data_IF_017661208999
#
_entry.id   IF_017661208999
#
_cell.length_a   1.000
_cell.length_b   1.000
_cell.length_c   1.000
_cell.angle_alpha   90.00
_cell.angle_beta   90.00
_cell.angle_gamma   90.00
#
_symmetry.space_group_name_H-M   'P 1'
#
loop_
_entity.id
_entity.type
_entity.pdbx_description
1 polymer ?
#
# COMPACT_ATOMS: atom_id res chain seq x y z
N UNK A 1 0.56 -10.26 34.21
CA UNK A 1 0.01 -10.15 33.18
C UNK A 1 -0.52 -11.07 32.26
N UNK A 2 -1.83 -12.01 32.35
CA UNK A 2 -2.29 -12.70 31.52
C UNK A 2 -2.19 -12.62 30.63
N UNK A 3 -1.54 -13.59 29.18
CA UNK A 3 -1.61 -13.75 28.03
C UNK A 3 -3.25 -13.97 27.60
N UNK A 4 -3.85 -13.17 26.36
CA UNK A 4 -4.85 -13.53 25.92
C UNK A 4 -4.91 -14.96 24.78
N UNK A 5 -6.03 -15.67 24.72
CA UNK A 5 -6.12 -16.62 24.11
C UNK A 5 -6.24 -16.47 22.81
N UNK A 6 -5.98 -17.03 21.68
CA UNK A 6 -6.81 -17.15 20.39
C UNK A 6 -8.10 -16.55 20.43
N UNK A 7 -8.83 -17.36 20.61
CA UNK A 7 -10.44 -17.16 21.30
C UNK A 7 -11.16 -15.75 22.10
N UNK A 8 -10.03 -14.92 22.81
CA UNK A 8 -10.40 -13.97 23.57
C UNK A 8 -10.18 -13.07 22.90
N UNK A 9 -9.52 -13.34 21.43
CA UNK A 9 -8.66 -11.92 20.67
C UNK A 9 -10.21 -11.61 19.79
N UNK A 10 -10.84 -10.23 20.16
CA UNK A 10 -11.86 -9.68 19.16
C UNK A 10 -11.18 -9.44 17.74
N UNK A 11 -11.69 -10.54 17.23
CA UNK A 11 -10.94 -10.24 15.52
C UNK A 11 -12.76 -9.99 14.44
N UNK A 12 -12.03 -8.89 13.92
CA UNK A 12 -12.66 -9.13 12.45
C UNK A 12 -12.93 -10.17 11.83
N UNK A 13 -14.18 -10.30 10.80
CA UNK A 13 -14.31 -11.17 9.79
C UNK A 13 -14.27 -10.70 8.82
N UNK A 14 -13.97 -11.21 7.14
CA UNK A 14 -13.52 -10.48 6.41
C UNK A 14 -15.15 -9.97 6.11
N UNK A 15 -15.60 -10.22 6.09
CA UNK A 15 -16.83 -9.70 5.86
C UNK A 15 -17.23 -7.94 6.22
N UNK A 16 -16.71 -8.24 7.88
CA UNK A 16 -16.69 -6.90 8.48
C UNK A 16 -16.07 -6.21 8.35
N UNK A 17 -14.79 -6.62 7.86
CA UNK A 17 -13.52 -5.94 7.63
C UNK A 17 -14.16 -5.21 6.32
N UNK A 18 -14.91 -5.02 5.31
CA UNK A 18 -15.47 -4.54 4.25
C UNK A 18 -16.16 -3.28 4.23
N UNK A 19 -16.73 -4.10 5.64
CA UNK A 19 -18.45 -3.14 6.28
C UNK A 19 -17.73 -1.86 6.98
N UNK A 20 -16.29 -1.98 7.97
CA UNK A 20 -15.79 -1.05 8.37
C UNK A 20 -15.45 0.03 7.83
N UNK A 21 -15.67 1.29 8.20
CA UNK A 21 -15.01 2.50 7.88
C UNK A 21 -13.35 2.26 7.49
N UNK A 22 -12.83 2.30 6.45
CA UNK A 22 -11.55 2.29 6.13
C UNK A 22 -10.96 3.88 6.03
N UNK A 23 -9.69 3.70 6.20
CA UNK A 23 -8.62 5.10 6.17
C UNK A 23 -8.74 5.06 4.68
N UNK A 24 -8.87 7.00 4.31
CA UNK A 24 -8.97 6.94 2.71
C UNK A 24 -7.35 6.77 2.09
N UNK A 25 -6.65 6.05 2.51
CA UNK A 25 -4.95 5.49 1.97
C UNK A 25 -5.31 4.28 0.78
N UNK A 26 -4.50 4.47 -0.50
CA UNK A 26 -4.76 3.40 -1.10
C UNK A 26 -3.04 2.88 -1.39
N UNK A 27 -2.82 1.77 -1.18
CA UNK A 27 -1.07 1.31 -1.53
C UNK A 27 -0.99 1.19 -3.29
N UNK A 28 0.12 1.60 -3.65
CA UNK A 28 0.16 1.58 -5.62
C UNK A 28 1.54 0.78 -5.58
N UNK A 29 1.44 -0.65 -5.87
CA UNK A 29 2.91 -1.76 -5.77
C UNK A 29 3.53 -1.44 -7.46
N UNK A 30 4.12 -0.41 -7.60
CA UNK A 30 4.84 -0.55 -8.60
C UNK A 30 5.66 -1.54 -9.78
N UNK A 31 5.54 -2.77 -9.75
CA UNK A 31 6.59 -3.75 -10.35
C UNK A 31 7.06 -4.49 -9.72
N UNK A 32 6.16 -4.74 -8.10
CA UNK A 32 7.02 -5.29 -7.08
C UNK A 32 7.06 -6.94 -7.06
N UNK A 33 8.33 -7.74 -7.20
CA UNK A 33 8.52 -8.82 -7.93
C UNK A 33 8.23 -10.18 -6.13
N UNK A 34 8.59 -9.48 -5.18
CA UNK A 34 8.87 -10.40 -3.88
C UNK A 34 7.40 -10.97 -3.99
N UNK A 35 6.91 -12.31 -3.69
CA UNK A 35 5.29 -12.54 -3.67
C UNK A 35 4.95 -12.27 -2.11
N UNK A 36 6.42 -12.50 -1.46
CA UNK A 36 6.11 -12.40 0.20
C UNK A 36 6.34 -10.85 0.27
N UNK A 37 7.00 -9.76 -0.12
CA UNK A 37 6.44 -8.39 -0.08
C UNK A 37 4.99 -8.40 -0.35
N UNK A 38 4.13 -8.17 -1.37
CA UNK A 38 3.06 -8.11 -1.88
C UNK A 38 2.08 -8.73 -0.78
N UNK A 39 2.26 -10.36 -0.20
CA UNK A 39 1.20 -10.78 1.18
C UNK A 39 1.76 -9.76 2.01
N UNK A 40 2.81 -9.46 2.80
CA UNK A 40 3.09 -8.72 3.83
C UNK A 40 2.58 -7.56 3.57
N UNK A 41 2.35 -6.66 2.22
CA UNK A 41 1.82 -5.38 2.19
C UNK A 41 -0.05 -5.67 2.41
N UNK A 42 -0.58 -6.70 1.87
CA UNK A 42 -1.71 -7.09 2.45
C UNK A 42 -2.37 -7.58 3.73
N UNK A 43 -1.26 -8.22 4.43
CA UNK A 43 -1.30 -7.88 5.61
C UNK A 43 -1.23 -6.25 6.60
N UNK A 44 -0.30 -5.93 6.16
CA UNK A 44 -0.52 -4.59 6.43
C UNK A 44 -1.83 -3.48 6.49
N UNK A 45 -2.08 -3.57 5.84
CA UNK A 45 -3.27 -2.84 5.08
C UNK A 45 -4.72 -2.99 5.59
N UNK A 46 -4.56 -4.53 6.23
CA UNK A 46 -5.34 -5.30 6.64
C UNK A 46 -5.81 -4.69 8.21
N UNK A 47 -4.60 -4.64 8.46
CA UNK A 47 -4.45 -4.34 10.28
C UNK A 47 -4.63 -2.61 10.49
N UNK A 48 -3.91 -2.12 9.21
CA UNK A 48 -4.55 -0.69 9.46
C UNK A 48 -5.64 0.12 8.70
N UNK A 49 -6.53 -0.87 7.85
CA UNK A 49 -7.74 -0.55 7.48
C UNK A 49 -7.54 0.59 6.21
N UNK A 50 -6.97 -0.13 5.14
CA UNK A 50 -6.43 0.38 4.20
C UNK A 50 -7.37 0.50 3.23
N UNK A 51 -7.96 1.56 2.61
CA UNK A 51 -9.06 1.21 1.41
C UNK A 51 -9.06 0.27 0.38
N UNK A 52 -7.53 0.58 -0.22
CA UNK A 52 -7.29 -0.40 -1.55
C UNK A 52 -5.62 -0.47 -2.19
N UNK A 53 -5.72 -1.93 -2.41
CA UNK A 53 -4.57 -1.96 -3.09
C UNK A 53 -4.03 -2.19 -4.39
N UNK A 54 -3.46 -1.27 -5.46
CA UNK A 54 -3.28 -1.20 -6.89
C UNK A 54 -2.08 -1.99 -6.78
N UNK A 55 -2.33 -3.08 -8.13
CA UNK A 55 -1.52 -4.07 -8.40
C UNK A 55 -0.88 -3.95 -9.30
N UNK A 56 0.00 -3.03 -10.16
CA UNK A 56 0.80 -2.58 -11.12
C UNK A 56 1.43 -3.36 -11.76
N UNK A 57 1.77 -3.63 -13.17
CA UNK A 57 2.92 -4.22 -14.29
C UNK A 57 3.12 -5.42 -13.94
N UNK A 58 4.31 -6.05 -13.46
CA UNK A 58 4.57 -7.52 -13.12
C UNK A 58 4.31 -7.84 -11.67
N UNK A 59 3.99 -7.09 -10.91
CA UNK A 59 3.53 -7.17 -9.59
C UNK A 59 1.83 -8.44 -9.45
N UNK A 60 2.42 -9.42 -8.62
CA UNK A 60 1.61 -10.62 -9.05
C UNK A 60 0.23 -10.35 -8.28
N UNK A 61 -0.93 -11.00 -9.01
CA UNK A 61 -2.28 -10.70 -8.13
C UNK A 61 -2.37 -11.76 -7.20
N UNK A 62 -3.08 -11.76 -6.52
CA UNK A 62 -4.20 -13.30 -5.87
C UNK A 62 -5.13 -13.94 -7.03
N UNK A 63 -5.51 -14.60 -6.75
CA UNK A 63 -4.71 -15.62 -5.58
C UNK A 63 -3.35 -16.88 -6.26
N UNK A 64 -2.47 -16.25 -5.21
CA UNK A 64 -1.20 -17.39 -4.92
C UNK A 64 -0.76 -17.63 -3.74
N UNK A 65 -0.27 -18.77 -3.63
CA UNK A 65 -0.14 -19.68 -2.63
C UNK A 65 1.27 -18.74 -1.88
N UNK A 66 1.96 -18.12 -2.56
CA UNK A 66 2.95 -17.70 -1.87
C UNK A 66 3.22 -16.17 -1.60
N UNK A 67 1.76 -15.40 -2.20
CA UNK A 67 0.96 -14.85 -1.61
C UNK A 67 0.40 -15.03 -0.03
N UNK A 68 -0.24 -16.20 -0.27
CA UNK A 68 -0.80 -16.26 0.99
C UNK A 68 -0.18 -16.40 2.26
N UNK A 69 1.34 -17.10 2.14
CA UNK A 69 2.15 -16.95 2.67
C UNK A 69 2.17 -15.79 3.91
N UNK A 70 2.14 -15.02 3.83
CA UNK A 70 2.30 -13.45 4.49
C UNK A 70 1.34 -13.01 4.55
N UNK A 71 0.24 -12.95 3.74
CA UNK A 71 -0.97 -11.99 3.88
C UNK A 71 -1.95 -12.84 4.28
N UNK A 72 -2.23 -14.41 4.43
CA UNK A 72 -2.63 -15.08 5.52
C UNK A 72 -3.88 -14.36 6.13
N UNK A 73 -4.81 -14.86 4.45
CA UNK A 73 -6.33 -14.50 4.27
C UNK A 73 -6.64 -12.72 4.41
N UNK A 74 -5.23 -12.15 4.43
CA UNK A 74 -5.68 -10.30 4.11
C UNK A 74 -6.00 -10.10 2.89
N UNK A 75 -5.48 -10.41 1.77
CA UNK A 75 -5.79 -10.82 0.34
C UNK A 75 -7.69 -11.18 -0.29
N UNK A 76 -8.07 -11.57 1.22
CA UNK A 76 -9.57 -11.53 0.58
C UNK A 76 -10.57 -10.46 1.45
N UNK A 77 -10.11 -10.05 2.35
CA UNK A 77 -10.34 -8.82 3.09
C UNK A 77 -9.97 -7.60 2.12
N UNK A 78 -8.98 -7.33 2.18
CA UNK A 78 -8.60 -5.89 1.58
C UNK A 78 -8.96 -5.47 -0.14
N UNK A 79 -9.16 -5.02 -0.65
CA UNK A 79 -9.89 -4.83 -2.02
C UNK A 79 -8.79 -4.21 -2.82
N UNK A 80 -8.89 -4.62 -3.65
CA UNK A 80 -7.38 -4.58 -4.91
C UNK A 80 -8.28 -4.70 -6.35
N UNK A 81 -6.91 -3.87 -6.87
CA UNK A 81 -7.31 -3.31 -8.58
C UNK A 81 -5.89 -4.07 -9.34
N UNK A 82 -6.40 -4.44 -10.41
CA UNK A 82 -4.67 -4.72 -11.46
C UNK A 82 -4.87 -3.67 -12.60
N UNK A 83 -3.25 -2.79 -12.56
CA UNK A 83 -3.65 -2.06 -13.69
C UNK A 83 -1.92 -2.28 -14.23
N UNK A 84 -2.26 -2.49 -15.69
CA UNK A 84 -0.85 -3.07 -16.40
C UNK A 84 0.05 -2.20 -16.76
N UNK A 85 -0.45 -0.85 -16.65
CA UNK A 85 0.87 0.52 -16.39
C UNK A 85 0.52 1.11 -15.07
N UNK A 86 1.09 1.51 -14.35
CA UNK A 86 1.24 2.39 -13.56
C UNK A 86 1.22 4.00 -13.07
N UNK A 87 1.22 4.16 -14.50
CA UNK A 87 0.96 5.86 -14.49
C UNK A 87 -0.28 6.26 -14.79
N UNK A 88 -0.80 4.66 -15.20
CA UNK A 88 -2.55 4.88 -15.31
C UNK A 88 -3.15 4.72 -13.93
N UNK A 89 -2.92 4.22 -13.06
CA UNK A 89 -3.21 3.59 -11.79
C UNK A 89 -3.14 4.98 -11.15
N UNK A 90 -1.99 5.83 -10.92
CA UNK A 90 -1.70 7.42 -10.50
C UNK A 90 -2.42 8.26 -11.48
N UNK A 91 -2.72 8.42 -12.64
CA UNK A 91 -3.74 9.30 -13.15
C UNK A 91 -5.11 9.02 -12.91
N UNK A 92 -5.73 7.75 -12.31
CA UNK A 92 -6.66 7.79 -11.92
C UNK A 92 -7.15 8.34 -10.34
N UNK A 93 -6.09 8.13 -9.70
CA UNK A 93 -6.19 8.68 -8.35
C UNK A 93 -6.05 10.32 -8.42
N UNK A 94 -5.18 10.46 -8.71
CA UNK A 94 -5.39 12.20 -8.92
C UNK A 94 -6.24 12.39 -9.66
N UNK A 95 -7.16 12.09 -10.35
CA UNK A 95 -8.27 12.70 -11.19
C UNK A 95 -9.56 12.20 -10.09
N UNK A 96 -9.21 11.33 -9.32
CA UNK A 96 -10.16 11.30 -8.09
C UNK A 96 -10.29 11.92 -6.33
N UNK A 97 -9.19 13.06 -6.96
CA UNK A 97 -8.85 13.90 -5.89
C UNK A 97 -7.84 13.77 -4.77
N UNK A 98 -6.78 11.83 -5.00
CA UNK A 98 -6.16 12.05 -4.04
C UNK A 98 -4.98 12.74 -4.30
N UNK A 99 -4.12 12.79 -3.31
CA UNK A 99 -2.55 12.85 -2.86
C UNK A 99 -1.76 11.95 -3.55
N UNK A 100 -0.97 11.80 -3.85
CA UNK A 100 -0.01 10.42 -4.71
C UNK A 100 1.26 10.66 -4.28
N UNK A 101 1.95 10.31 -3.56
CA UNK A 101 3.38 10.15 -3.20
C UNK A 101 3.91 8.70 -3.40
N UNK A 102 5.28 8.96 -4.06
CA UNK A 102 6.27 7.97 -4.06
C UNK A 102 6.89 7.86 -2.93
N UNK A 103 6.87 6.75 -2.80
CA UNK A 103 8.08 6.18 -1.84
C UNK A 103 9.34 6.32 -1.79
N UNK A 104 10.14 7.27 -2.29
CA UNK A 104 11.91 7.12 -2.68
C UNK A 104 12.73 7.89 -2.22
N UNK A 105 13.94 8.12 -2.70
CA UNK A 105 15.08 9.13 -2.15
C UNK A 105 15.60 9.81 -3.64
N UNK A 106 14.45 10.95 -3.75
CA UNK A 106 14.45 11.72 -4.43
C UNK A 106 14.84 13.22 -4.77
N UNK A 107 15.81 14.48 -5.33
CA UNK A 107 16.04 15.32 -5.35
C UNK A 107 14.45 16.24 -4.83
N UNK A 108 14.56 16.79 -3.98
CA UNK A 108 12.62 17.62 -3.05
C UNK A 108 12.09 16.52 -2.87
N UNK A 109 12.18 15.28 -2.24
CA UNK A 109 11.98 14.80 -1.56
C UNK A 109 11.81 15.25 0.49
N UNK A 110 10.36 14.98 0.17
CA UNK A 110 10.17 15.32 2.07
C UNK A 110 10.30 14.34 3.19
N UNK A 111 11.07 14.30 4.29
CA UNK A 111 11.07 13.53 5.14
C UNK A 111 9.67 13.04 5.73
N UNK A 112 10.03 11.67 5.92
CA UNK A 112 8.46 11.29 6.72
C UNK A 112 8.31 11.48 8.29
N UNK A 113 9.28 12.13 8.59
CA UNK A 113 8.67 13.06 9.98
C UNK A 113 8.27 14.22 9.18
N UNK A 114 8.23 14.66 8.47
CA UNK A 114 7.76 16.42 8.09
C UNK A 114 6.85 16.64 7.02
N UNK A 115 6.49 15.31 6.76
CA UNK A 115 5.23 15.63 5.89
C UNK A 115 4.16 15.66 6.88
N UNK A 116 3.01 17.08 6.71
CA UNK A 116 1.71 16.85 7.11
C UNK A 116 0.75 16.59 6.16
N UNK A 117 -0.36 15.54 6.96
CA UNK A 117 -1.74 15.35 6.82
C UNK A 117 -2.54 15.84 7.04
N UNK A 118 -4.02 16.07 6.30
CA UNK A 118 -4.86 16.51 6.39
C UNK A 118 -5.76 15.52 6.56
N UNK A 119 -6.25 15.10 7.59
CA UNK A 119 -7.49 14.19 7.51
C UNK A 119 -8.88 13.97 6.73
N UNK A 120 -8.94 15.36 5.97
CA UNK A 120 -10.00 15.47 5.20
C UNK A 120 -9.67 15.50 3.74
N UNK A 121 -7.99 15.30 3.51
CA UNK A 121 -7.94 14.48 2.17
C UNK A 121 -7.70 13.00 1.89
N UNK A 122 -7.90 12.57 0.62
CA UNK A 122 -7.53 10.91 0.44
C UNK A 122 -6.18 11.34 -0.22
N UNK A 123 -5.43 10.18 0.44
CA UNK A 123 -3.70 10.19 -0.43
C UNK A 123 -3.43 8.57 -0.63
N UNK A 124 -2.67 8.49 -1.30
CA UNK A 124 -2.03 6.68 -2.12
C UNK A 124 -0.76 7.37 -1.91
N UNK A 125 -0.20 5.79 -1.63
CA UNK A 125 1.45 5.64 -1.53
C UNK A 125 2.29 4.96 -2.77
N UNK A 126 3.23 4.86 -3.67
CA UNK A 126 3.90 4.21 -4.24
C UNK A 126 4.70 3.94 -4.05
N UNK A 127 5.11 2.33 -3.74
CA UNK A 127 5.70 1.13 -3.75
C UNK A 127 6.62 0.60 -4.66
N UNK A 128 8.32 0.67 -5.01
CA UNK A 128 8.38 0.20 -5.86
C UNK A 128 8.86 -0.92 -5.76
N UNK A 129 9.61 -1.43 -7.04
CA UNK A 129 10.09 -2.29 -7.25
C UNK A 129 11.60 -2.69 -6.00
N UNK A 130 12.25 -3.96 -6.29
CA UNK A 130 12.90 -3.76 -4.89
C UNK A 130 14.23 -3.89 -5.05
N UNK A 131 14.48 -3.70 -6.60
CA UNK A 131 16.23 -3.10 -7.25
C UNK A 131 15.82 -2.25 -7.59
N UNK A 132 15.41 -1.62 -8.43
CA UNK A 132 14.58 -0.04 -9.31
C UNK A 132 14.47 0.87 -8.65
N UNK A 133 13.35 0.56 -7.96
CA UNK A 133 12.85 1.23 -7.12
C UNK A 133 10.95 2.08 -7.78
N UNK A 134 10.45 2.73 -7.53
CA UNK A 134 9.60 2.95 -8.49
C UNK A 134 10.28 4.19 -9.42
N UNK A 135 9.09 3.59 -10.94
CA UNK A 135 9.50 4.47 -12.16
C UNK A 135 10.00 5.44 -12.32
N UNK A 136 10.45 6.69 -12.83
CA UNK A 136 11.22 7.83 -12.78
C UNK A 136 9.68 8.50 -13.61
N UNK A 137 8.91 7.16 -14.90
CA UNK A 137 7.67 8.27 -15.33
C UNK A 137 6.70 8.19 -14.33
N UNK A 138 6.67 7.19 -13.13
CA UNK A 138 5.59 7.30 -12.45
C UNK A 138 6.02 8.34 -10.87
N UNK A 139 7.08 8.82 -10.96
CA UNK A 139 7.79 9.46 -9.73
C UNK A 139 7.14 10.85 -10.36
N UNK A 140 7.36 11.39 -11.99
CA UNK A 140 7.17 12.35 -12.56
C UNK A 140 5.96 13.31 -12.08
N UNK A 141 4.71 11.76 -12.40
CA UNK A 141 3.26 12.27 -11.47
C UNK A 141 2.92 12.44 -10.99
N UNK A 142 3.82 12.14 -9.75
CA UNK A 142 3.29 12.03 -8.41
C UNK A 142 3.27 13.22 -7.80
N UNK A 143 2.24 13.76 -7.21
CA UNK A 143 2.42 14.91 -6.03
C UNK A 143 3.65 14.80 -5.60
N UNK A 144 3.90 14.48 -5.23
CA UNK A 144 5.74 14.76 -4.78
C UNK A 144 6.08 13.15 -3.75
N UNK A 145 7.32 12.89 -3.26
CA UNK A 145 8.03 11.92 -2.67
C UNK A 145 8.30 11.59 -1.83
N UNK A 146 7.80 11.09 -0.94
CA UNK A 146 8.53 10.78 0.89
C UNK A 146 9.87 9.91 0.61
N UNK A 147 10.44 10.31 1.34
CA UNK A 147 11.99 9.61 1.84
C UNK A 147 12.19 8.92 2.85
N UNK A 148 11.92 8.23 3.02
CA UNK A 148 12.28 7.03 4.51
C UNK A 148 13.46 6.83 4.59
N UNK A 149 13.80 7.45 5.90
CA UNK A 149 15.58 7.61 6.26
C UNK A 149 15.98 6.35 7.21
N UNK A 150 16.44 5.62 6.70
CA UNK A 150 17.19 4.72 7.28
C UNK A 150 18.43 4.28 8.14
N UNK A 151 18.95 5.66 8.14
CA UNK A 151 20.24 5.55 8.13
C UNK A 151 20.81 6.17 9.45
N UNK A 152 19.67 6.36 10.74
CA UNK A 152 20.02 6.31 11.74
C UNK A 152 19.93 5.32 12.81
N UNK A 153 20.68 4.48 12.36
CA UNK A 153 20.81 3.46 13.17
C UNK A 153 21.95 3.09 13.94
#
# INVERSE_FOLDING_TARGET
>A
MKKKSVLDLKRISQEEFKRVEKISLTIILDNVRSLNNIGSVFRTADAFRVECIYLCGITATPPHTDIHKTALGAEDSVDWVYFQDTCEAVDNLLAAGYEVYAIEQVEGSISLTDIKLDKNKKYAVVLGNEVKGVQQSVVDKCTGSIELSLIHI
#
